data_IF_265326615724
#
_entry.id   IF_265326615724
#
_cell.length_a   1.000
_cell.length_b   1.000
_cell.length_c   1.000
_cell.angle_alpha   90.00
_cell.angle_beta   90.00
_cell.angle_gamma   90.00
#
_symmetry.space_group_name_H-M   'P 1'
#
loop_
_entity.id
_entity.type
_entity.pdbx_description
1 polymer ?
#
# COMPACT_ATOMS: atom_id res chain seq x y z
N UNK A 1 5.49 24.69 -4.28
CA UNK A 1 6.38 23.45 -5.01
C UNK A 1 6.06 22.47 -3.50
N UNK A 2 6.53 23.09 -2.34
CA UNK A 2 6.50 22.42 -1.37
C UNK A 2 4.59 22.03 -1.13
N UNK A 3 3.81 21.98 -0.89
CA UNK A 3 2.36 21.56 -1.28
C UNK A 3 1.69 20.16 -1.94
N UNK A 4 3.00 20.92 -3.33
CA UNK A 4 2.69 19.18 -4.02
C UNK A 4 3.60 18.41 -3.81
N UNK A 5 4.64 18.89 -3.11
CA UNK A 5 5.51 17.70 -2.38
C UNK A 5 5.03 16.77 -1.06
N UNK A 6 4.17 17.58 -0.47
CA UNK A 6 3.59 16.89 0.40
C UNK A 6 2.42 16.34 0.29
N UNK A 7 1.96 16.47 -0.75
CA UNK A 7 0.58 15.86 -0.87
C UNK A 7 1.18 14.23 -1.53
N UNK A 8 2.42 14.31 -2.80
CA UNK A 8 3.01 13.03 -3.11
C UNK A 8 3.74 12.24 -2.12
N UNK A 9 4.18 13.06 -1.08
CA UNK A 9 4.90 12.48 0.09
C UNK A 9 3.80 11.25 1.20
N UNK A 10 2.93 12.00 1.29
CA UNK A 10 1.53 11.34 2.13
C UNK A 10 1.31 10.62 1.11
N UNK A 11 0.60 10.45 0.04
CA UNK A 11 -0.33 10.08 -0.71
C UNK A 11 0.21 9.14 -1.47
N UNK A 12 1.35 8.70 -2.01
CA UNK A 12 2.09 8.14 -2.94
C UNK A 12 3.14 7.07 -2.13
N UNK A 13 4.09 8.15 -1.65
CA UNK A 13 5.64 7.24 -1.43
C UNK A 13 4.81 6.93 0.09
N UNK A 14 4.03 7.40 0.98
CA UNK A 14 3.80 7.08 2.65
C UNK A 14 2.76 5.78 1.80
N UNK A 15 1.63 5.55 1.42
CA UNK A 15 0.99 4.45 0.74
C UNK A 15 2.10 3.24 0.61
N UNK A 16 3.22 3.20 -0.48
CA UNK A 16 4.00 2.42 -0.89
C UNK A 16 4.78 2.15 0.18
N UNK A 17 5.46 3.04 1.25
CA UNK A 17 6.14 2.39 2.17
C UNK A 17 5.30 1.52 3.27
N UNK A 18 3.98 2.27 3.46
CA UNK A 18 3.11 1.33 4.38
C UNK A 18 2.60 -0.66 3.66
N UNK A 19 2.71 -0.48 2.39
CA UNK A 19 2.75 -1.31 1.39
C UNK A 19 3.95 -2.47 1.54
N UNK A 20 4.60 -1.97 1.54
CA UNK A 20 6.38 -2.72 0.88
C UNK A 20 6.53 -3.36 2.13
N UNK A 21 6.02 -3.12 3.31
CA UNK A 21 6.21 -3.77 4.84
C UNK A 21 5.08 -4.69 4.90
N UNK A 22 3.67 -4.20 5.10
CA UNK A 22 2.70 -5.11 5.18
C UNK A 22 3.24 -6.45 4.29
N UNK A 23 3.33 -5.89 2.70
CA UNK A 23 3.63 -7.32 2.05
C UNK A 23 4.67 -8.17 2.80
N UNK A 24 5.57 -7.72 3.28
CA UNK A 24 6.75 -8.48 3.69
C UNK A 24 5.91 -9.15 4.65
N UNK A 25 5.25 -9.08 6.09
CA UNK A 25 4.13 -9.83 6.88
C UNK A 25 3.42 -10.62 6.15
N UNK A 26 2.85 -9.79 5.25
CA UNK A 26 1.59 -11.05 4.36
C UNK A 26 2.27 -11.73 3.92
N UNK A 27 3.71 -12.27 3.60
CA UNK A 27 4.71 -13.47 2.97
C UNK A 27 4.80 -14.49 3.74
N UNK A 28 4.54 -14.46 4.82
CA UNK A 28 5.15 -15.06 6.03
C UNK A 28 3.19 -16.05 6.72
N UNK A 29 2.55 -15.74 5.77
CA UNK A 29 1.12 -15.57 6.54
C UNK A 29 0.91 -17.25 5.44
N UNK A 30 -0.01 -18.26 6.61
CA UNK A 30 -0.32 -19.45 5.65
C UNK A 30 -1.17 -19.17 4.44
N UNK A 31 -1.17 -19.81 3.41
CA UNK A 31 -2.12 -19.62 2.38
C UNK A 31 -3.68 -20.19 2.76
N UNK A 32 -4.56 -19.36 2.26
CA UNK A 32 -5.58 -19.83 2.42
C UNK A 32 -6.40 -20.89 1.27
N UNK A 33 -7.47 -21.50 0.81
CA UNK A 33 -7.47 -22.59 0.19
C UNK A 33 -7.39 -22.31 -1.53
N UNK A 34 -6.90 -21.01 -1.41
CA UNK A 34 -7.27 -20.40 -2.69
C UNK A 34 -5.39 -19.94 -3.13
N UNK A 35 -4.47 -20.26 -1.48
CA UNK A 35 -3.62 -20.04 -2.21
C UNK A 35 -2.93 -18.36 -2.00
N UNK A 36 -3.48 -17.59 -1.43
CA UNK A 36 -3.57 -16.06 -1.17
C UNK A 36 -2.99 -16.14 0.56
N UNK A 37 -2.29 -14.96 0.23
CA UNK A 37 -1.88 -14.98 1.95
C UNK A 37 -2.04 -13.59 2.53
N UNK A 38 -2.73 -12.47 1.67
CA UNK A 38 -2.80 -11.35 1.95
C UNK A 38 -3.56 -10.68 1.19
N UNK A 39 -4.59 -9.43 1.42
CA UNK A 39 -5.09 -8.75 0.87
C UNK A 39 -4.75 -7.22 0.71
N UNK A 40 -4.23 -6.18 -0.33
CA UNK A 40 -4.00 -5.21 -0.16
C UNK A 40 -5.41 -4.24 -0.97
N UNK A 41 -5.97 -3.27 -0.23
CA UNK A 41 -7.00 -2.25 -0.73
C UNK A 41 -5.93 -0.80 -0.41
N UNK A 42 -5.89 -0.34 -1.91
CA UNK A 42 -5.63 1.18 -1.65
C UNK A 42 -6.88 2.00 -2.03
N UNK A 43 -6.89 3.33 -1.70
CA UNK A 43 -7.88 4.22 -1.42
C UNK A 43 -7.10 5.25 -2.36
N UNK A 44 -7.86 5.00 -3.28
CA UNK A 44 -7.47 6.53 -4.84
C UNK A 44 -8.75 7.44 -4.95
N UNK A 45 -8.70 8.59 -5.84
CA UNK A 45 -9.73 9.49 -6.19
C UNK A 45 -9.38 9.68 -7.75
N UNK A 46 -10.70 10.16 -7.85
CA UNK A 46 -10.89 10.63 -8.99
C UNK A 46 -10.37 11.68 -9.55
N UNK A 47 -9.74 12.21 -8.51
CA UNK A 47 -8.92 13.82 -8.71
C UNK A 47 -7.86 13.59 -8.72
N UNK A 48 -7.13 12.48 -8.80
CA UNK A 48 -5.57 12.20 -8.27
C UNK A 48 -5.04 11.78 -9.88
#
# INVERSE_FOLDING_TARGET
MEEFNRVMNVNVFGTFNVLRRACHIMADNQPDTNGQRGVIINTSSIAA
#
